data_IF_353125174640
#
_entry.id   IF_353125174640
#
_cell.length_a   1.000
_cell.length_b   1.000
_cell.length_c   1.000
_cell.angle_alpha   90.00
_cell.angle_beta   90.00
_cell.angle_gamma   90.00
#
_symmetry.space_group_name_H-M   'P 1'
#
loop_
_entity.id
_entity.type
_entity.pdbx_description
1 polymer ?
#
# COMPACT_ATOMS: atom_id res chain seq x y z
N UNK A 1 -22.25 56.58 -20.82
CA UNK A 1 -21.81 55.95 -20.72
C UNK A 1 -21.63 55.04 -20.53
N UNK A 2 -21.57 54.20 -20.81
CA UNK A 2 -21.31 53.34 -20.41
C UNK A 2 -20.93 52.02 -20.24
N UNK A 3 -20.74 51.53 -19.90
CA UNK A 3 -20.70 50.48 -19.97
C UNK A 3 -19.89 49.87 -19.38
N UNK A 4 -19.64 49.33 -19.21
CA UNK A 4 -19.42 48.23 -19.03
C UNK A 4 -19.17 47.33 -18.74
N UNK A 5 -18.81 46.62 -18.37
CA UNK A 5 -18.56 45.64 -18.55
C UNK A 5 -18.10 44.98 -18.21
N UNK A 6 -18.20 43.94 -17.62
CA UNK A 6 -17.65 43.37 -17.64
C UNK A 6 -17.78 42.15 -17.08
N UNK A 7 -17.53 41.21 -16.76
CA UNK A 7 -17.44 40.41 -16.70
C UNK A 7 -17.20 39.87 -16.36
N UNK A 8 -16.60 38.76 -16.29
CA UNK A 8 -15.88 38.42 -15.62
C UNK A 8 -16.29 36.90 -15.41
N UNK A 9 -16.18 36.46 -15.64
CA UNK A 9 -15.54 35.37 -15.56
C UNK A 9 -15.66 34.42 -14.90
N UNK A 10 -15.05 33.54 -14.70
CA UNK A 10 -14.87 33.04 -13.76
C UNK A 10 -14.79 32.17 -13.62
N UNK A 11 -14.31 31.08 -13.83
CA UNK A 11 -13.92 30.49 -13.66
C UNK A 11 -13.91 29.02 -13.27
N UNK A 12 -13.49 28.76 -12.73
CA UNK A 12 -13.12 27.88 -12.27
C UNK A 12 -12.98 26.68 -12.51
N UNK A 13 -12.62 26.43 -12.34
CA UNK A 13 -11.94 25.36 -11.93
C UNK A 13 -12.32 24.43 -11.62
N UNK A 14 -11.84 23.55 -11.40
CA UNK A 14 -12.03 22.69 -10.60
C UNK A 14 -11.23 21.37 -10.89
N UNK A 15 -11.09 21.14 -10.36
CA UNK A 15 -10.29 20.52 -10.44
C UNK A 15 -10.60 19.37 -10.34
N UNK A 16 -10.00 18.74 -10.05
CA UNK A 16 -10.43 18.20 -9.66
C UNK A 16 -9.63 17.18 -9.55
N UNK A 17 -9.63 16.86 -9.16
CA UNK A 17 -9.31 16.00 -8.69
C UNK A 17 -8.39 15.01 -8.29
N UNK A 18 -8.03 14.97 -9.25
CA UNK A 18 -7.56 13.75 -8.28
C UNK A 18 -7.25 13.49 -7.00
N UNK A 19 -7.78 14.45 -6.33
CA UNK A 19 -7.76 13.87 -4.69
C UNK A 19 -8.57 12.75 -4.78
N UNK A 20 -9.82 12.21 -5.75
CA UNK A 20 -10.71 11.64 -5.71
C UNK A 20 -9.77 10.22 -5.07
N UNK A 21 -8.78 10.40 -5.38
CA UNK A 21 -7.83 9.01 -5.92
C UNK A 21 -6.72 9.00 -4.40
N UNK A 22 -6.47 10.11 -4.13
CA UNK A 22 -5.86 10.07 -2.67
C UNK A 22 -5.98 8.59 -1.94
N UNK A 23 -4.67 7.83 -1.88
CA UNK A 23 -5.07 6.60 -1.06
C UNK A 23 -4.70 6.87 0.20
N UNK A 24 -5.26 6.25 1.16
CA UNK A 24 -4.73 6.90 2.06
C UNK A 24 -3.69 5.59 2.47
N UNK A 25 -2.90 4.98 2.13
CA UNK A 25 -2.45 4.22 2.34
C UNK A 25 -1.16 4.55 3.51
N UNK A 26 -0.68 3.89 4.00
CA UNK A 26 0.55 4.26 5.12
C UNK A 26 1.32 3.76 4.52
N UNK A 27 2.13 4.27 3.37
CA UNK A 27 3.11 3.73 2.40
C UNK A 27 3.90 4.51 1.54
N UNK A 28 4.52 4.53 1.26
CA UNK A 28 5.11 4.95 0.03
C UNK A 28 6.30 4.89 -0.58
N UNK A 29 7.48 5.27 -1.72
CA UNK A 29 8.20 4.64 -2.22
C UNK A 29 10.24 5.40 -1.67
N UNK A 30 10.62 4.50 -1.39
CA UNK A 30 11.94 4.82 -0.95
C UNK A 30 12.75 4.23 -1.77
N UNK A 31 14.61 4.92 -2.26
CA UNK A 31 15.06 3.93 -3.07
C UNK A 31 15.04 2.96 -3.87
N UNK A 32 13.97 2.57 -4.37
CA UNK A 32 13.01 1.91 -5.57
C UNK A 32 12.08 1.08 -5.10
N UNK A 33 11.81 1.32 -3.45
CA UNK A 33 11.18 0.12 -3.03
C UNK A 33 10.06 0.79 -2.39
N UNK A 34 8.85 0.20 -1.73
CA UNK A 34 7.61 0.28 -0.83
C UNK A 34 8.34 0.18 0.26
N UNK A 35 8.10 1.43 1.23
CA UNK A 35 8.32 1.10 2.54
C UNK A 35 6.81 1.71 3.14
N UNK A 36 6.97 1.92 4.59
CA UNK A 36 5.84 2.54 5.01
C UNK A 36 6.22 3.84 5.09
N UNK A 37 5.34 4.90 5.91
CA UNK A 37 5.11 6.18 6.08
C UNK A 37 6.76 6.28 6.88
N UNK A 38 7.25 5.40 7.81
CA UNK A 38 7.59 5.04 8.68
C UNK A 38 9.13 4.87 8.19
N UNK A 39 9.47 4.28 6.86
CA UNK A 39 10.45 4.04 5.95
C UNK A 39 11.12 2.57 6.22
N UNK A 40 10.11 1.72 7.09
CA UNK A 40 10.15 -0.09 7.23
C UNK A 40 9.91 -0.59 5.70
N UNK A 41 10.98 -1.13 5.62
CA UNK A 41 10.42 -1.95 4.29
C UNK A 41 9.12 -3.04 3.92
N UNK A 42 8.53 -2.73 3.13
CA UNK A 42 7.20 -4.20 2.70
C UNK A 42 8.11 -4.78 1.98
N UNK A 43 7.31 -6.10 2.40
CA UNK A 43 7.78 -7.64 1.56
C UNK A 43 6.23 -7.87 0.77
N UNK A 44 6.54 -9.06 -0.05
CA UNK A 44 5.81 -9.95 -0.55
C UNK A 44 6.30 -11.29 -0.50
N UNK A 45 5.30 -12.24 -0.43
CA UNK A 45 5.42 -13.68 -0.46
C UNK A 45 5.11 -14.29 -1.38
N UNK A 46 6.38 -15.23 -1.85
CA UNK A 46 6.07 -16.05 -3.09
C UNK A 46 4.95 -17.20 -3.01
N UNK A 47 4.72 -17.55 -2.26
CA UNK A 47 3.62 -18.78 -1.91
C UNK A 47 2.06 -17.86 -1.89
N UNK A 48 2.23 -16.45 -1.78
CA UNK A 48 0.87 -15.94 -2.03
C UNK A 48 -0.35 -16.44 -3.64
N UNK A 49 -1.11 -16.55 -3.93
CA UNK A 49 -1.50 -16.63 -5.51
C UNK A 49 -2.23 -14.84 -5.85
N UNK A 50 -1.58 -14.32 -6.10
CA UNK A 50 -1.77 -12.74 -6.65
C UNK A 50 -3.48 -13.15 -7.22
N UNK A 51 -4.03 -12.25 -6.57
CA UNK A 51 -5.53 -11.60 -7.07
C UNK A 51 -6.39 -12.55 -6.40
N UNK A 52 -5.72 -13.67 -5.74
CA UNK A 52 -6.74 -14.61 -4.89
C UNK A 52 -7.53 -14.09 -3.75
N UNK A 53 -7.49 -13.07 -3.27
CA UNK A 53 -7.62 -12.58 -2.12
C UNK A 53 -7.32 -13.08 -0.68
N UNK A 54 -6.70 -13.67 -0.73
CA UNK A 54 -6.18 -14.46 0.03
C UNK A 54 -4.57 -14.52 1.20
N UNK A 55 -3.87 -14.68 2.11
CA UNK A 55 -3.16 -14.94 2.51
C UNK A 55 -2.70 -16.18 2.89
N UNK A 56 -1.38 -16.65 2.34
CA UNK A 56 -1.30 -18.26 2.71
C UNK A 56 -0.18 -17.88 4.54
N UNK A 57 0.47 -16.87 4.67
CA UNK A 57 0.84 -16.89 5.64
C UNK A 57 0.17 -16.30 6.65
N UNK A 58 0.45 -17.38 7.85
CA UNK A 58 -0.65 -17.62 9.14
C UNK A 58 -0.08 -18.35 10.00
N UNK A 59 -0.74 -17.85 11.12
CA UNK A 59 0.17 -18.19 12.77
C UNK A 59 1.15 -18.30 12.71
N UNK A 60 2.48 -18.85 13.12
CA UNK A 60 3.49 -18.30 13.43
C UNK A 60 4.36 -17.50 11.93
N UNK A 61 4.08 -18.26 11.13
CA UNK A 61 4.53 -17.02 9.44
C UNK A 61 4.00 -15.45 10.28
N UNK A 62 2.98 -15.36 9.90
CA UNK A 62 2.05 -14.15 10.17
C UNK A 62 2.80 -13.49 11.51
N UNK A 63 3.34 -14.11 12.92
CA UNK A 63 4.34 -13.50 13.71
C UNK A 63 5.22 -12.52 13.48
N UNK A 64 6.15 -13.48 12.63
CA UNK A 64 7.55 -13.53 11.75
C UNK A 64 7.39 -12.22 10.80
N UNK A 65 6.50 -12.01 9.64
CA UNK A 65 5.64 -11.56 8.90
C UNK A 65 4.82 -10.88 8.77
N UNK A 66 4.67 -9.76 9.92
CA UNK A 66 3.56 -8.71 10.17
C UNK A 66 2.39 -8.82 9.07
N UNK A 67 0.86 -8.96 8.77
CA UNK A 67 0.82 -8.16 7.75
C UNK A 67 0.16 -6.88 7.61
N UNK A 68 0.34 -5.80 6.84
CA UNK A 68 -0.03 -4.71 6.82
C UNK A 68 -1.39 -4.34 6.76
N UNK A 69 -1.80 -3.86 7.88
CA UNK A 69 -3.85 -3.75 8.19
C UNK A 69 -4.27 -2.85 7.34
N UNK A 70 -5.38 -3.33 6.89
CA UNK A 70 -5.96 -2.32 5.81
C UNK A 70 -7.47 -2.11 6.56
N UNK A 71 -7.39 -2.26 7.35
CA UNK A 71 -8.61 -1.68 8.36
C UNK A 71 -8.75 -0.56 8.02
N UNK A 72 -9.90 -0.11 8.34
CA UNK A 72 -10.37 1.41 7.80
C UNK A 72 -10.16 2.23 6.60
N UNK A 73 -9.11 1.16 5.94
CA UNK A 73 -8.31 1.80 4.78
C UNK A 73 -9.76 1.99 3.65
N UNK A 74 -10.07 3.35 2.60
CA UNK A 74 -10.30 2.79 1.06
C UNK A 74 -9.47 2.88 0.32
N UNK A 75 -9.17 1.65 -0.33
CA UNK A 75 -8.16 1.82 -1.22
C UNK A 75 -9.20 1.83 -2.78
N UNK A 76 -8.21 1.94 -3.89
CA UNK A 76 -8.34 1.82 -4.98
C UNK A 76 -7.17 1.23 -6.08
N UNK A 77 -6.98 0.59 -6.70
CA UNK A 77 -5.92 0.04 -7.98
C UNK A 77 -5.23 0.97 -7.63
N UNK A 78 -3.71 0.38 -7.36
CA UNK A 78 -3.08 -0.64 -7.79
C UNK A 78 -3.41 -1.12 -6.44
N UNK A 79 -3.96 -0.77 -5.71
CA UNK A 79 -4.08 -1.47 -4.12
C UNK A 79 -5.88 -2.16 -3.85
N UNK A 80 -5.58 -2.82 -2.79
CA UNK A 80 -6.88 -4.21 -2.52
C UNK A 80 -6.92 -4.45 -1.34
N UNK A 81 -7.59 -5.14 -0.72
CA UNK A 81 -8.02 -5.69 0.39
C UNK A 81 -8.03 -7.14 0.73
N UNK A 82 -6.81 -8.03 1.25
CA UNK A 82 -7.05 -8.94 1.14
C UNK A 82 -8.00 -9.23 2.67
N UNK A 83 -8.50 -10.52 3.28
CA UNK A 83 -9.57 -11.54 3.89
C UNK A 83 -8.69 -12.21 4.26
N UNK A 84 -7.89 -11.95 6.15
CA UNK A 84 -7.31 -13.48 5.77
C UNK A 84 -7.88 -13.93 6.71
N UNK A 85 -7.49 -15.61 7.16
CA UNK A 85 -8.45 -16.51 7.44
C UNK A 85 -8.83 -16.35 8.87
N UNK A 86 -8.04 -15.14 9.47
CA UNK A 86 -8.73 -14.89 10.97
C UNK A 86 -9.78 -13.85 11.13
N UNK A 87 -9.84 -13.46 9.75
CA UNK A 87 -11.14 -12.46 9.30
C UNK A 87 -10.03 -10.90 9.36
N UNK A 88 -9.13 -10.96 9.86
CA UNK A 88 -8.32 -9.41 9.73
C UNK A 88 -8.36 -8.80 8.18
N UNK A 89 -8.28 -7.94 7.92
CA UNK A 89 -8.32 -7.11 6.66
C UNK A 89 -6.92 -6.40 6.31
N UNK A 90 -5.67 -7.07 5.31
CA UNK A 90 -4.38 -7.00 5.21
C UNK A 90 -4.61 -6.23 3.89
N UNK A 91 -3.62 -5.18 3.69
CA UNK A 91 -3.38 -4.44 2.61
C UNK A 91 -2.89 -5.21 1.44
N UNK A 92 -3.38 -4.60 -0.14
CA UNK A 92 -2.40 -5.92 -1.36
C UNK A 92 -2.37 -4.90 -2.17
N UNK A 93 -0.75 -5.03 -2.39
CA UNK A 93 -0.38 -4.15 -3.92
C UNK A 93 -0.31 -5.29 -4.84
N UNK A 94 -0.94 -4.94 -5.97
CA UNK A 94 -1.10 -5.41 -7.30
C UNK A 94 -1.45 -6.65 -7.08
N UNK A 95 -2.42 -6.72 -6.37
CA UNK A 95 -3.26 -8.56 -6.11
C UNK A 95 -2.25 -9.48 -4.57
N UNK A 96 -1.14 -8.76 -4.66
CA UNK A 96 -0.30 -9.31 -3.68
C UNK A 96 -0.21 -8.97 -2.35
N UNK A 97 -0.42 -9.88 -1.47
CA UNK A 97 -0.65 -9.36 -0.14
C UNK A 97 0.48 -9.23 0.27
N UNK A 98 0.83 -7.24 1.42
CA UNK A 98 1.34 -6.92 1.93
C UNK A 98 2.42 -7.21 3.18
N UNK A 99 3.33 -7.34 3.78
CA UNK A 99 4.07 -7.77 4.82
C UNK A 99 5.05 -6.60 5.41
N UNK A 100 5.42 -6.97 6.69
CA UNK A 100 6.77 -6.11 7.10
C UNK A 100 7.43 -7.59 8.02
N UNK A 101 8.53 -7.66 8.26
CA UNK A 101 9.14 -8.58 8.74
C UNK A 101 9.85 -7.86 10.21
N UNK A 102 9.51 -9.03 10.98
CA UNK A 102 9.77 -8.68 12.27
C UNK A 102 11.53 -8.42 12.95
N UNK A 103 11.81 -9.37 11.87
CA UNK A 103 13.70 -9.04 12.26
C UNK A 103 14.21 -7.65 11.86
N UNK A 104 13.37 -6.68 11.02
CA UNK A 104 13.61 -5.35 10.55
C UNK A 104 13.14 -4.75 11.76
N UNK A 105 14.63 -3.96 12.40
CA UNK A 105 14.44 -3.35 13.40
C UNK A 105 14.28 -1.15 13.44
N UNK A 106 14.75 -1.22 12.19
CA UNK A 106 14.75 0.60 11.98
C UNK A 106 14.86 0.92 10.41
N UNK A 107 14.21 1.93 10.10
CA UNK A 107 13.78 2.13 8.78
C UNK A 107 14.99 1.94 7.88
N UNK A 108 15.45 1.13 6.89
CA UNK A 108 16.02 1.43 5.90
C UNK A 108 16.11 -0.28 6.35
N UNK A 109 16.21 -1.41 6.77
CA UNK A 109 16.63 -2.50 7.00
C UNK A 109 15.90 -3.38 6.41
N UNK A 110 16.56 -4.20 5.47
CA UNK A 110 16.00 -5.16 4.29
C UNK A 110 16.10 -6.43 4.92
N UNK A 111 16.45 -6.97 6.04
CA UNK A 111 16.95 -8.23 6.04
C UNK A 111 16.09 -9.12 5.80
N UNK A 112 14.55 -8.81 5.18
CA UNK A 112 14.13 -10.06 4.77
C UNK A 112 14.24 -10.06 3.10
N UNK A 113 14.87 -10.03 2.66
CA UNK A 113 14.78 -9.35 1.34
C UNK A 113 15.04 -10.64 0.42
N UNK A 114 14.96 -11.55 0.01
CA UNK A 114 15.03 -12.83 -0.95
C UNK A 114 15.41 -14.04 0.67
N UNK A 115 14.87 -13.83 1.70
CA UNK A 115 14.36 -14.62 2.91
C UNK A 115 13.81 -15.95 2.29
N UNK A 116 15.28 -16.89 2.30
CA UNK A 116 14.61 -18.50 1.89
C UNK A 116 13.98 -18.41 -0.20
N UNK A 117 14.46 -17.40 -0.11
CA UNK A 117 14.22 -17.00 -1.61
C UNK A 117 12.55 -17.57 -2.09
N UNK A 118 12.21 -17.19 -0.71
CA UNK A 118 10.31 -16.88 -1.44
C UNK A 118 9.80 -15.82 -0.72
N UNK A 119 10.43 -14.39 0.13
CA UNK A 119 10.26 -13.17 0.20
C UNK A 119 10.93 -12.08 -0.62
N UNK A 120 10.25 -10.98 -0.96
CA UNK A 120 11.18 -10.04 -1.42
C UNK A 120 10.61 -8.48 -1.44
N UNK A 121 11.48 -7.94 -1.46
CA UNK A 121 10.83 -6.49 -1.02
C UNK A 121 10.13 -6.19 -2.12
N UNK A 122 9.11 -5.03 -2.73
CA UNK A 122 8.43 -4.73 -3.57
C UNK A 122 8.93 -3.33 -4.17
N UNK A 123 9.27 -3.57 -5.64
CA UNK A 123 9.67 -2.42 -6.48
C UNK A 123 8.56 -2.49 -7.39
N UNK A 124 8.87 -1.52 -7.96
CA UNK A 124 7.77 -0.82 -8.63
C UNK A 124 8.05 -0.81 -10.13
#
# INVERSE_FOLDING_TARGET
MKLSHIVLSVVAAVVLSGSAYAQNVPLKKADGILVTSTGMTVYTFDKDVADSGKSACNGPCATAWPPISAKDLKVSPPYSVVTRDDGAQQLAYKGKPLYLFASDKKAGDRTGDNFKDIWHVVKD
#
